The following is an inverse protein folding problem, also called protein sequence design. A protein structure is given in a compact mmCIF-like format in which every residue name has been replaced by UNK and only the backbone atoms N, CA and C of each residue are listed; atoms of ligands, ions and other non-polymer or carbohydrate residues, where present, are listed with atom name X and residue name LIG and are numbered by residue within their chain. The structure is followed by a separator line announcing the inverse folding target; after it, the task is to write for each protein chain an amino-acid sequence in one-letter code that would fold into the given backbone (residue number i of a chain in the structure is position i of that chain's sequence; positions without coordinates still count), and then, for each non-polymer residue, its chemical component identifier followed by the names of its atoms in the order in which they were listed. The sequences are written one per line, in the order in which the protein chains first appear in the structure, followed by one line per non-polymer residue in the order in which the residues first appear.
data_IF_940341391115
#
_entry.id   IF_940341391115
#
_cell.length_a   1.000
_cell.length_b   1.000
_cell.length_c   1.000
_cell.angle_alpha   90.00
_cell.angle_beta   90.00
_cell.angle_gamma   90.00
#
_symmetry.space_group_name_H-M   'P 1'
#
loop_
_entity.id
_entity.type
_entity.pdbx_description
1 polymer ?
#
# COMPACT_ATOMS: atom_id res chain seq x y z
N UNK A 1 31.15 -56.39 13.91
CA UNK A 1 29.25 -56.85 13.80
C UNK A 1 28.67 -55.64 13.73
N UNK A 2 28.98 -54.67 13.89
CA UNK A 2 28.71 -52.88 14.23
C UNK A 2 28.57 -52.07 13.65
N UNK A 3 29.71 -52.25 11.93
CA UNK A 3 29.54 -50.93 10.73
C UNK A 3 28.83 -51.33 10.11
N UNK A 4 28.21 -52.54 9.79
CA UNK A 4 27.19 -52.75 8.96
C UNK A 4 25.68 -52.15 9.00
N UNK A 5 25.77 -52.15 10.61
CA UNK A 5 24.18 -51.55 11.11
C UNK A 5 24.66 -49.84 11.56
N UNK A 6 25.72 -49.15 11.57
CA UNK A 6 25.84 -47.83 11.39
C UNK A 6 25.60 -47.41 9.94
N UNK A 7 26.10 -48.00 9.17
CA UNK A 7 25.68 -47.54 7.46
C UNK A 7 24.60 -47.59 7.27
N UNK A 8 23.75 -48.63 7.12
CA UNK A 8 21.88 -49.15 7.01
C UNK A 8 21.49 -48.01 7.81
N UNK A 9 21.66 -47.70 9.48
CA UNK A 9 21.09 -46.41 9.98
C UNK A 9 21.00 -44.98 9.26
N UNK A 10 22.52 -45.07 8.82
CA UNK A 10 22.53 -43.48 8.18
C UNK A 10 21.99 -43.64 6.78
N UNK A 11 21.79 -44.61 6.27
CA UNK A 11 21.08 -44.43 5.00
C UNK A 11 19.93 -44.66 4.97
N UNK A 12 19.05 -44.54 6.27
CA UNK A 12 17.93 -44.55 6.39
C UNK A 12 17.59 -43.37 7.01
N UNK A 13 18.56 -42.45 7.77
CA UNK A 13 18.54 -41.06 8.44
C UNK A 13 17.96 -40.02 7.01
N UNK A 14 18.89 -40.56 6.17
CA UNK A 14 19.29 -39.73 4.91
C UNK A 14 17.71 -39.87 4.30
N UNK A 15 17.82 -41.40 3.85
CA UNK A 15 15.94 -41.37 3.12
C UNK A 15 15.05 -40.64 4.21
N UNK A 16 14.81 -40.57 5.24
CA UNK A 16 13.54 -40.09 6.06
C UNK A 16 13.97 -38.56 5.61
N UNK A 17 14.97 -37.79 6.08
CA UNK A 17 15.27 -36.58 5.78
C UNK A 17 15.15 -36.23 4.30
N UNK A 18 15.59 -36.56 2.84
CA UNK A 18 14.77 -36.55 1.89
C UNK A 18 13.41 -36.32 1.84
N UNK A 19 12.48 -37.13 2.25
CA UNK A 19 11.34 -37.86 2.40
C UNK A 19 10.39 -36.12 3.56
N UNK A 20 11.06 -36.11 4.55
CA UNK A 20 10.29 -34.98 5.09
C UNK A 20 10.48 -33.85 4.60
N UNK A 21 11.55 -33.44 3.80
CA UNK A 21 11.80 -32.13 2.60
C UNK A 21 10.95 -32.26 2.12
N UNK A 22 10.51 -33.35 1.42
CA UNK A 22 9.34 -33.17 0.17
C UNK A 22 7.95 -32.74 1.04
N UNK A 23 8.03 -33.29 2.13
CA UNK A 23 6.67 -32.66 2.57
C UNK A 23 6.61 -31.53 3.81
N UNK A 24 7.27 -31.05 3.66
CA UNK A 24 7.83 -29.82 4.29
C UNK A 24 7.55 -28.90 3.16
N UNK A 25 7.84 -28.69 1.82
CA UNK A 25 7.71 -27.98 1.22
C UNK A 25 5.38 -28.05 0.63
N UNK A 26 5.22 -29.27 0.51
CA UNK A 26 3.66 -29.21 -0.15
C UNK A 26 3.34 -28.87 1.37
N UNK A 27 3.49 -29.17 2.51
CA UNK A 27 2.62 -28.54 3.92
C UNK A 27 3.05 -27.17 4.26
N UNK A 28 3.81 -26.57 3.58
CA UNK A 28 3.85 -24.85 3.23
C UNK A 28 3.55 -24.52 2.46
N UNK A 29 2.84 -25.34 1.28
CA UNK A 29 1.93 -24.97 -0.49
C UNK A 29 0.64 -24.79 0.83
N UNK A 30 0.43 -25.63 1.16
CA UNK A 30 -1.41 -26.46 1.88
C UNK A 30 -1.48 -24.93 3.01
N UNK A 31 -0.24 -24.72 4.05
CA UNK A 31 -0.36 -23.77 4.64
C UNK A 31 -0.26 -21.93 4.53
N UNK A 32 0.48 -21.95 3.35
CA UNK A 32 0.59 -20.51 2.49
C UNK A 32 -0.67 -20.35 1.37
N UNK A 33 -1.58 -21.37 1.64
CA UNK A 33 -3.21 -21.35 0.52
C UNK A 33 -4.02 -21.29 1.65
N UNK A 34 -3.98 -21.54 3.39
CA UNK A 34 -4.93 -21.61 4.16
C UNK A 34 -4.98 -20.04 5.20
N UNK A 35 -4.17 -19.39 5.01
CA UNK A 35 -4.24 -17.91 5.22
C UNK A 35 -4.57 -16.83 4.56
N UNK A 36 -5.54 -17.31 3.74
CA UNK A 36 -6.79 -17.03 3.22
C UNK A 36 -8.19 -17.41 3.27
N UNK A 37 -9.25 -17.08 3.75
CA UNK A 37 -10.44 -17.84 3.90
C UNK A 37 -10.72 -18.45 5.14
N UNK A 38 -10.41 -17.70 6.67
CA UNK A 38 -10.93 -18.50 7.43
C UNK A 38 -10.99 -17.12 8.48
N UNK A 39 -12.40 -16.17 8.81
CA UNK A 39 -12.09 -15.28 9.76
C UNK A 39 -12.50 -13.90 8.91
N UNK A 40 -13.37 -13.31 8.90
CA UNK A 40 -13.93 -11.93 9.25
C UNK A 40 -12.70 -10.88 9.85
N UNK A 41 -11.36 -11.40 9.32
CA UNK A 41 -10.05 -10.16 9.75
C UNK A 41 -11.30 -8.68 9.60
N UNK A 42 -11.38 -7.79 10.30
CA UNK A 42 -11.44 -6.86 9.51
C UNK A 42 -10.66 -5.89 9.15
N UNK A 43 -10.21 -6.09 7.89
CA UNK A 43 -9.03 -5.65 7.02
C UNK A 43 -10.08 -4.15 6.78
N UNK A 44 -9.08 -3.61 7.41
CA UNK A 44 -9.49 -1.85 7.60
C UNK A 44 -9.44 -1.45 5.88
N UNK A 45 -10.64 -1.71 5.06
CA UNK A 45 -10.78 -1.20 3.46
C UNK A 45 -10.75 0.18 4.37
N UNK A 46 -9.63 0.76 3.40
CA UNK A 46 -10.00 2.32 4.01
C UNK A 46 -10.89 2.68 2.20
N UNK A 47 -11.40 3.36 1.69
CA UNK A 47 -11.52 3.44 0.42
C UNK A 47 -10.69 4.55 0.01
N UNK A 48 -10.50 4.55 -1.25
CA UNK A 48 -9.18 5.37 -1.92
C UNK A 48 -9.76 7.01 -2.00
N UNK A 49 -10.93 7.40 -1.46
CA UNK A 49 -11.63 8.64 -1.53
C UNK A 49 -12.56 8.58 -0.26
N UNK A 50 -11.66 9.20 0.81
CA UNK A 50 -12.44 9.61 2.68
C UNK A 50 -12.45 10.76 2.90
N UNK A 51 -14.21 11.14 3.53
CA UNK A 51 -14.87 12.54 3.22
C UNK A 51 -14.90 12.80 5.25
N UNK A 52 -14.12 11.92 5.69
CA UNK A 52 -14.00 12.17 7.01
C UNK A 52 -12.51 12.11 7.93
N UNK A 53 -11.98 12.74 8.93
CA UNK A 53 -11.01 12.60 9.43
C UNK A 53 -10.69 10.96 9.55
N UNK A 54 -9.29 10.70 9.15
CA UNK A 54 -8.89 9.48 9.57
C UNK A 54 -8.16 9.84 10.79
N UNK A 55 -8.41 8.52 11.27
CA UNK A 55 -7.45 8.64 12.87
C UNK A 55 -5.95 8.26 12.35
N UNK A 56 -5.20 8.21 13.57
CA UNK A 56 -3.72 7.66 13.42
C UNK A 56 -3.50 5.98 12.71
N UNK A 57 -4.28 5.20 13.21
CA UNK A 57 -4.39 3.71 12.61
C UNK A 57 -4.32 4.02 11.47
N UNK A 58 -5.19 4.40 10.70
CA UNK A 58 -5.81 4.22 9.22
C UNK A 58 -4.75 5.01 8.46
N UNK A 59 -3.99 5.92 8.77
CA UNK A 59 -2.63 6.91 8.23
C UNK A 59 -1.50 6.24 8.45
N UNK A 60 -1.34 5.21 9.40
CA UNK A 60 -0.21 4.63 9.65
C UNK A 60 -0.23 3.26 8.95
N UNK A 61 -1.78 2.38 8.22
CA UNK A 61 -2.15 1.59 7.64
C UNK A 61 -1.95 2.06 6.53
N UNK A 62 -1.86 3.05 5.95
CA UNK A 62 -1.98 3.56 4.31
C UNK A 62 -0.74 3.99 4.09
N UNK A 63 -0.03 4.52 5.11
CA UNK A 63 1.56 4.37 4.64
C UNK A 63 2.52 3.07 5.01
N UNK A 64 2.36 2.60 5.76
CA UNK A 64 2.85 1.00 5.96
C UNK A 64 2.73 0.43 4.67
N UNK A 65 1.60 0.27 4.26
CA UNK A 65 0.76 -0.68 2.74
C UNK A 65 1.78 0.39 1.34
N UNK A 66 2.53 1.12 1.68
CA UNK A 66 3.14 2.14 0.53
C UNK A 66 2.41 2.85 -0.68
N UNK A 67 1.23 3.29 0.28
CA UNK A 67 0.32 3.83 -0.35
C UNK A 67 0.63 5.40 0.25
N UNK A 68 0.39 6.39 -0.72
CA UNK A 68 0.20 7.99 -0.63
C UNK A 68 -0.83 8.25 0.16
N UNK A 69 -0.72 8.81 1.09
CA UNK A 69 -1.75 9.93 1.27
C UNK A 69 -1.63 11.38 1.43
N UNK A 70 -2.83 11.39 0.33
CA UNK A 70 -3.34 12.99 0.00
C UNK A 70 -4.27 13.52 0.75
N UNK A 71 -3.82 14.74 1.41
CA UNK A 71 -4.77 15.30 2.58
C UNK A 71 -5.82 16.70 1.84
N UNK A 72 -6.69 16.76 1.67
CA UNK A 72 -7.20 18.09 0.90
C UNK A 72 -8.48 18.88 1.76
N UNK A 73 -8.01 19.40 2.96
CA UNK A 73 -9.16 20.70 3.44
C UNK A 73 -9.39 21.46 3.02
N UNK A 74 -10.67 22.21 2.83
CA UNK A 74 -11.65 22.93 1.86
C UNK A 74 -12.52 23.58 2.62
N UNK A 75 -12.63 24.96 2.11
CA UNK A 75 -14.12 25.71 2.27
C UNK A 75 -14.99 24.87 1.52
N UNK A 76 -16.13 24.66 2.53
CA UNK A 76 -17.47 24.35 1.50
C UNK A 76 -17.60 25.45 0.77
N UNK A 77 -18.15 26.72 0.81
CA UNK A 77 -17.97 27.93 0.31
C UNK A 77 -17.54 28.19 -0.91
N UNK A 78 -16.13 27.33 -1.33
CA UNK A 78 -14.98 27.97 -2.33
C UNK A 78 -15.13 26.82 -3.58
N UNK A 79 -16.24 28.00 -4.84
CA UNK A 79 -16.35 27.28 -5.87
C UNK A 79 -14.86 26.24 -7.21
N UNK A 80 -13.93 27.32 -6.50
CA UNK A 80 -12.94 26.89 -6.51
C UNK A 80 -12.00 25.60 -6.24
N UNK A 81 -12.31 25.83 -5.03
CA UNK A 81 -11.82 24.58 -4.01
C UNK A 81 -12.93 22.98 -4.54
N UNK A 82 -14.09 23.28 -4.53
CA UNK A 82 -14.98 22.10 -5.38
C UNK A 82 -14.82 21.20 -6.42
N UNK A 83 -14.23 22.52 -7.40
CA UNK A 83 -13.33 21.92 -8.57
C UNK A 83 -11.92 21.42 -8.02
N UNK A 84 -11.36 21.52 -7.62
CA UNK A 84 -9.91 21.24 -7.02
C UNK A 84 -10.11 19.97 -6.50
N UNK A 85 -10.60 19.83 -5.48
CA UNK A 85 -11.55 18.50 -4.72
C UNK A 85 -12.07 17.88 -6.34
N UNK A 86 -13.06 17.71 -6.85
CA UNK A 86 -13.35 16.80 -8.26
C UNK A 86 -12.18 16.38 -8.52
N UNK A 87 -11.01 17.26 -8.92
CA UNK A 87 -9.92 17.05 -9.93
C UNK A 87 -9.41 15.74 -9.00
N UNK A 88 -8.74 15.88 -7.94
CA UNK A 88 -8.22 14.94 -6.66
C UNK A 88 -8.89 14.14 -6.52
N UNK A 89 -10.31 13.81 -6.63
CA UNK A 89 -10.82 12.36 -6.75
C UNK A 89 -10.46 11.64 -8.04
N UNK A 90 -10.72 12.29 -8.61
CA UNK A 90 -10.22 11.73 -10.04
C UNK A 90 -8.91 10.95 -10.21
N UNK A 91 -8.22 11.86 -9.61
CA UNK A 91 -6.61 11.43 -9.89
C UNK A 91 -6.53 10.48 -8.66
N UNK A 92 -7.39 10.15 -7.65
CA UNK A 92 -7.02 9.30 -6.56
C UNK A 92 -7.78 7.62 -7.54
N UNK A 93 -9.05 8.22 -7.84
CA UNK A 93 -9.35 6.94 -8.53
C UNK A 93 -8.80 6.06 -9.53
N UNK A 94 -7.46 7.35 -10.07
CA UNK A 94 -6.84 6.45 -11.36
C UNK A 94 -5.75 5.99 -10.65
N UNK A 95 -4.96 6.39 -9.37
CA UNK A 95 -4.30 5.72 -8.71
C UNK A 95 -4.65 5.03 -7.45
N UNK A 96 -5.81 4.27 -7.93
CA UNK A 96 -6.68 3.33 -6.81
C UNK A 96 -5.40 2.25 -6.18
N UNK A 97 -5.08 1.73 -5.40
CA UNK A 97 -4.63 0.85 -4.67
C UNK A 97 -2.80 1.23 -4.36
N UNK A 98 -2.09 2.82 -5.01
CA UNK A 98 -1.45 3.35 -4.37
C UNK A 98 -1.32 5.07 -4.13
N UNK A 99 -2.61 5.56 -4.05
CA UNK A 99 -3.33 6.46 -3.10
C UNK A 99 -4.24 6.20 -2.45
N UNK A 100 -4.64 7.14 -1.27
CA UNK A 100 -5.81 7.98 -0.61
C UNK A 100 -6.04 9.05 -0.47
N UNK A 101 -7.17 9.97 -1.06
CA UNK A 101 -7.33 11.16 -0.83
C UNK A 101 -7.95 11.19 0.42
N UNK A 102 -8.23 11.78 1.44
CA UNK A 102 -8.97 12.65 2.64
C UNK A 102 -9.62 14.04 2.04
N UNK A 103 -10.42 13.85 2.01
CA UNK A 103 -11.17 15.47 1.16
C UNK A 103 -12.07 15.72 3.21
N UNK A 104 -11.66 16.69 2.97
CA UNK A 104 -12.56 17.15 4.36
C UNK A 104 -12.83 18.83 4.27
N UNK A 105 -14.39 18.94 4.51
CA UNK A 105 -14.02 20.55 5.08
C UNK A 105 -13.75 20.92 6.29
N UNK A 106 -12.99 22.20 6.05
CA UNK A 106 -12.18 23.02 7.16
C UNK A 106 -12.52 24.44 7.20
N UNK A 107 -11.83 25.15 7.62
CA UNK A 107 -12.19 26.53 7.84
C UNK A 107 -10.61 27.44 7.19
N UNK A 108 -10.24 26.62 6.33
CA UNK A 108 -8.86 26.64 5.59
C UNK A 108 -8.43 26.10 4.13
N UNK A 109 -8.17 26.55 3.50
CA UNK A 109 -7.62 25.18 2.41
C UNK A 109 -6.48 24.71 2.27
N UNK A 110 -5.78 24.09 2.51
CA UNK A 110 -4.88 23.21 2.33
C UNK A 110 -4.10 21.87 1.72
N UNK A 111 -3.75 21.44 0.97
CA UNK A 111 -3.48 20.70 0.31
C UNK A 111 -1.93 19.67 0.29
N UNK A 112 -1.93 18.76 1.21
CA UNK A 112 -0.88 18.04 1.55
C UNK A 112 -0.69 16.28 0.69
N UNK A 113 0.62 16.34 0.40
CA UNK A 113 1.14 14.82 -0.02
C UNK A 113 1.64 14.41 1.08
N UNK A 114 1.21 12.90 1.62
CA UNK A 114 2.48 12.19 2.79
C UNK A 114 2.43 11.16 2.20
N UNK A 115 3.89 10.42 1.64
CA UNK A 115 4.48 9.15 1.24
C UNK A 115 5.03 8.70 2.51
N UNK A 116 5.54 7.17 2.34
CA UNK A 116 6.55 6.74 3.12
C UNK A 116 7.72 7.36 4.07
N UNK A 117 7.81 6.85 5.12
CA UNK A 117 9.15 7.47 5.97
C UNK A 117 8.42 8.79 6.16
N UNK A 118 7.14 9.89 6.41
CA UNK A 118 7.02 11.21 6.85
C UNK A 118 7.22 11.98 5.85
N UNK A 119 7.36 12.11 4.87
CA UNK A 119 8.21 12.89 3.77
C UNK A 119 6.61 13.62 3.72
N UNK A 120 6.44 14.73 3.77
CA UNK A 120 5.57 15.69 3.67
C UNK A 120 5.75 16.76 2.47
N UNK A 121 4.98 16.86 1.67
CA UNK A 121 4.83 18.02 0.60
C UNK A 121 3.66 19.00 0.49
N UNK A 122 4.07 19.70 0.85
CA UNK A 122 2.54 20.64 0.74
C UNK A 122 2.20 21.37 -1.04
N UNK A 123 1.26 21.54 -1.18
CA UNK A 123 0.77 21.83 -2.59
C UNK A 123 0.38 23.36 -2.64
N UNK A 124 1.27 23.85 -2.81
CA UNK A 124 0.59 26.01 -2.65
C UNK A 124 -0.04 25.73 -4.40
N UNK A 125 -0.76 26.75 -4.36
CA UNK A 125 -1.40 27.44 -5.31
C UNK A 125 -1.61 26.44 -6.91
N UNK A 126 -2.57 26.86 -7.86
CA UNK A 126 -2.73 26.12 -8.70
C UNK A 126 -3.06 24.62 -9.31
N UNK A 127 -3.54 23.78 -8.77
CA UNK A 127 -3.48 23.00 -8.41
C UNK A 127 -4.46 22.22 -10.07
N UNK A 128 -3.45 21.58 -10.81
CA UNK A 128 -3.37 20.89 -11.89
C UNK A 128 -2.87 19.14 -11.49
N UNK A 129 -3.57 18.68 -12.56
CA UNK A 129 -3.90 17.17 -12.43
C UNK A 129 -2.17 16.31 -12.91
N UNK A 130 -1.15 17.09 -13.69
CA UNK A 130 0.07 16.89 -14.01
C UNK A 130 1.34 17.18 -12.67
N UNK A 131 0.78 18.09 -11.62
CA UNK A 131 1.48 18.83 -10.56
C UNK A 131 1.44 17.68 -9.55
N UNK A 132 0.42 17.02 -9.44
CA UNK A 132 -0.20 15.95 -8.59
C UNK A 132 0.06 15.13 -8.76
N UNK A 133 0.08 14.38 -9.89
CA UNK A 133 1.40 13.59 -10.64
C UNK A 133 2.49 13.11 -10.70
N UNK A 134 3.13 14.77 -10.73
CA UNK A 134 4.70 14.78 -10.59
C UNK A 134 5.42 14.60 -9.01
N UNK A 135 4.09 15.17 -7.96
CA UNK A 135 4.85 15.50 -6.70
C UNK A 135 4.66 13.86 -6.36
N UNK A 136 3.37 12.95 -6.50
CA UNK A 136 3.18 11.69 -6.41
C UNK A 136 3.79 10.55 -6.67
N UNK A 137 4.65 10.80 -8.12
CA UNK A 137 5.89 9.75 -8.64
C UNK A 137 6.73 9.96 -7.99
N UNK A 138 7.22 11.35 -7.26
CA UNK A 138 8.10 11.66 -6.54
C UNK A 138 8.54 11.37 -4.93
N UNK A 139 7.53 10.86 -4.74
CA UNK A 139 6.89 10.47 -2.79
C UNK A 139 6.30 8.66 -2.92
N UNK A 140 6.11 8.68 -4.32
CA UNK A 140 5.68 6.90 -3.95
C UNK A 140 6.45 5.98 -3.73
N UNK A 141 6.86 5.74 -2.97
CA UNK A 141 7.45 4.43 -2.52
C UNK A 141 7.41 2.80 -3.92
N UNK A 142 5.82 2.85 -4.25
CA UNK A 142 5.58 1.66 -5.03
C UNK A 142 4.90 2.79 -6.31
N UNK A 143 5.96 2.38 -7.10
CA UNK A 143 5.94 3.63 -8.81
C UNK A 143 5.08 2.61 -9.34
N UNK A 144 3.95 3.49 -10.06
CA UNK A 144 2.60 2.73 -10.62
C UNK A 144 3.72 3.11 -12.23
N UNK A 145 3.23 2.66 -13.31
CA UNK A 145 4.01 2.39 -14.51
C UNK A 145 4.02 3.90 -15.16
N UNK A 146 3.22 4.79 -15.29
CA UNK A 146 3.08 6.01 -15.76
C UNK A 146 4.30 6.85 -14.94
N UNK A 147 4.89 6.79 -13.75
CA UNK A 147 5.43 7.30 -12.53
C UNK A 147 6.80 6.86 -13.36
N UNK A 148 7.18 5.91 -13.69
CA UNK A 148 8.16 5.14 -14.27
C UNK A 148 8.81 5.61 -15.81
N UNK A 149 7.67 5.14 -16.72
CA UNK A 149 8.03 6.14 -18.00
C UNK A 149 8.46 7.86 -18.58
N UNK A 150 7.68 8.70 -16.84
CA UNK A 150 8.28 9.89 -16.94
C UNK A 150 9.68 10.38 -16.53
N UNK A 151 10.38 8.81 -16.04
CA UNK A 151 12.15 8.63 -15.96
C UNK A 151 12.78 9.00 -16.79
N UNK A 152 12.24 8.71 -18.28
CA UNK A 152 12.54 8.57 -19.47
C UNK A 152 13.33 9.65 -20.74
N UNK A 153 12.00 10.57 -19.99
CA UNK A 153 11.25 12.33 -20.67
C UNK A 153 12.28 13.43 -20.31
#
# INVERSE_FOLDING_TARGET
MEEHTRNKIMAAIIGIVMLASMAGFAGLQLMGRSSQEIGDDQTVQIPTVVYRDLDRGEVLYILQNGMVLMQYIYEEDCESCLEDKQLLENVANRYQGYMVLQAVVGNDTSLRMTGIGGSVTEIEDDVTEELITDKFCTISPVKPRECLLREFE
#
